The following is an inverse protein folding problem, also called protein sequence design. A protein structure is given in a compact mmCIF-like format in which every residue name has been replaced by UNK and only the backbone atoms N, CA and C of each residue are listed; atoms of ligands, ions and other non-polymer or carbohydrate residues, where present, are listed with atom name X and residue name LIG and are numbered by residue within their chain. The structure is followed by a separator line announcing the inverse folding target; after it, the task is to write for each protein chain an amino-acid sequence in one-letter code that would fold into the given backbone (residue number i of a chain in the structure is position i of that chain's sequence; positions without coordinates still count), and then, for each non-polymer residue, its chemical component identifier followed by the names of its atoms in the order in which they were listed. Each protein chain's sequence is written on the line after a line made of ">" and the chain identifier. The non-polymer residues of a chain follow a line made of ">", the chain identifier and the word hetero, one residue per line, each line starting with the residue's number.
data_IF_589220418795
#
_entry.id   IF_589220418795
#
_cell.length_a   1.000
_cell.length_b   1.000
_cell.length_c   1.000
_cell.angle_alpha   90.00
_cell.angle_beta   90.00
_cell.angle_gamma   90.00
#
_symmetry.space_group_name_H-M   'P 1'
#
loop_
_entity.id
_entity.type
_entity.pdbx_description
1 polymer ?
#
# COMPACT_ATOMS: atom_id res chain seq x y z
N UNK A 1 -22.96 -10.01 10.37
CA UNK A 1 -20.71 -9.58 10.62
C UNK A 1 -20.19 -10.84 9.67
N UNK A 2 -20.18 -12.02 9.60
CA UNK A 2 -19.38 -13.32 8.74
C UNK A 2 -20.02 -13.18 7.37
N UNK A 3 -21.09 -12.92 6.99
CA UNK A 3 -21.64 -12.88 5.63
C UNK A 3 -21.22 -11.46 5.08
N UNK A 4 -20.47 -9.87 6.04
CA UNK A 4 -19.82 -9.08 5.46
C UNK A 4 -18.20 -9.27 5.00
N UNK A 5 -17.66 -10.09 6.22
CA UNK A 5 -16.92 -10.49 5.87
C UNK A 5 -16.47 -11.42 4.42
N UNK A 6 -16.72 -12.43 4.67
CA UNK A 6 -17.15 -13.65 3.39
C UNK A 6 -16.91 -12.17 1.82
N UNK A 7 -18.02 -11.66 2.32
CA UNK A 7 -18.47 -10.85 0.44
C UNK A 7 -16.98 -9.98 0.76
N UNK A 8 -16.90 -8.87 1.08
CA UNK A 8 -15.35 -8.30 0.89
C UNK A 8 -14.14 -9.20 1.16
N UNK A 9 -13.82 -10.29 1.46
CA UNK A 9 -12.83 -10.82 0.85
C UNK A 9 -12.77 -11.72 -0.18
N UNK A 10 -14.31 -11.91 -0.65
CA UNK A 10 -14.26 -12.25 -1.75
C UNK A 10 -14.68 -11.14 -2.97
N UNK A 11 -14.81 -10.23 -2.61
CA UNK A 11 -14.34 -8.86 -3.46
C UNK A 11 -13.49 -8.18 -3.86
N UNK A 12 -12.16 -8.80 -2.86
CA UNK A 12 -10.89 -8.19 -2.84
C UNK A 12 -10.00 -9.51 -3.46
N UNK A 13 -10.22 -10.47 -3.46
CA UNK A 13 -9.76 -11.74 -3.81
C UNK A 13 -10.23 -11.76 -5.64
N UNK A 14 -11.59 -11.78 -5.72
CA UNK A 14 -11.89 -11.34 -7.47
C UNK A 14 -11.52 -10.07 -7.87
N UNK A 15 -11.58 -9.37 -7.22
CA UNK A 15 -11.15 -8.20 -8.36
C UNK A 15 -12.46 -7.46 -7.99
N UNK A 16 -13.34 -7.50 -7.58
CA UNK A 16 -14.93 -6.90 -7.30
C UNK A 16 -15.41 -6.01 -6.42
N UNK A 17 -16.44 -5.52 -6.45
CA UNK A 17 -16.69 -3.60 -6.04
C UNK A 17 -17.34 -5.01 -4.56
N UNK A 18 -16.73 -3.88 -3.68
CA UNK A 18 -16.95 -4.49 -2.11
C UNK A 18 -18.40 -3.66 -1.82
N UNK A 19 -18.77 -4.75 -0.97
CA UNK A 19 -20.35 -4.82 -0.48
C UNK A 19 -20.39 -3.56 -0.06
N UNK A 20 -21.41 -2.53 0.66
CA UNK A 20 -22.59 -1.82 0.60
C UNK A 20 -21.55 -1.92 2.25
N UNK A 21 -21.16 -0.91 3.09
CA UNK A 21 -20.25 -1.27 4.29
C UNK A 21 -21.63 -0.41 5.35
N UNK A 22 -21.05 -1.11 6.95
CA UNK A 22 -21.71 -0.67 7.96
C UNK A 22 -21.81 1.33 8.06
N UNK A 23 -22.77 1.60 8.51
CA UNK A 23 -22.80 3.06 9.30
C UNK A 23 -22.24 3.12 10.43
N UNK A 24 -21.16 4.38 10.24
CA UNK A 24 -20.86 4.55 11.50
C UNK A 24 -19.81 3.81 12.31
N UNK A 25 -19.54 3.14 11.49
CA UNK A 25 -17.96 2.14 11.96
C UNK A 25 -16.92 3.78 12.71
N UNK A 26 -16.57 3.62 14.06
CA UNK A 26 -15.53 4.07 14.44
C UNK A 26 -14.21 3.16 13.86
N UNK A 27 -12.80 3.89 14.14
CA UNK A 27 -11.63 3.46 13.38
C UNK A 27 -11.35 2.35 14.53
N UNK A 28 -11.55 2.35 15.56
CA UNK A 28 -11.29 1.00 16.51
C UNK A 28 -12.30 -0.67 15.97
N UNK A 29 -13.17 0.00 15.27
CA UNK A 29 -14.24 -0.92 14.68
C UNK A 29 -13.61 -1.53 13.42
N UNK A 30 -12.88 -0.46 12.87
CA UNK A 30 -12.54 -0.52 11.72
C UNK A 30 -11.51 -1.71 11.35
N UNK A 31 -10.59 -1.44 12.33
CA UNK A 31 -9.29 -2.24 12.58
C UNK A 31 -9.93 -3.48 12.97
N UNK A 32 -10.75 -3.49 14.00
CA UNK A 32 -11.41 -4.70 14.23
C UNK A 32 -11.60 -5.97 13.20
N UNK A 33 -12.43 -5.08 12.27
CA UNK A 33 -12.78 -5.80 10.94
C UNK A 33 -11.57 -5.81 10.01
N UNK A 34 -10.94 -5.26 9.87
CA UNK A 34 -9.34 -5.50 9.01
C UNK A 34 -8.80 -6.73 9.05
N UNK A 35 -8.44 -6.42 10.51
CA UNK A 35 -7.96 -8.21 10.62
C UNK A 35 -8.76 -9.09 10.05
N UNK A 36 -10.13 -9.52 10.21
CA UNK A 36 -11.22 -10.28 10.20
C UNK A 36 -11.49 -10.68 8.48
N UNK A 37 -11.52 -9.57 7.63
CA UNK A 37 -11.11 -9.70 6.20
C UNK A 37 -9.94 -9.63 5.72
N UNK A 38 -8.57 -9.40 6.29
CA UNK A 38 -6.95 -10.12 6.11
C UNK A 38 -7.03 -10.88 6.48
N UNK A 39 -7.42 -11.94 7.40
CA UNK A 39 -7.62 -12.88 7.66
C UNK A 39 -8.30 -14.50 6.65
N UNK A 40 -9.34 -13.06 6.44
CA UNK A 40 -10.21 -14.45 5.42
C UNK A 40 -9.33 -14.36 3.89
N UNK A 41 -9.24 -13.03 3.48
CA UNK A 41 -8.36 -13.07 2.04
C UNK A 41 -7.22 -13.55 2.15
N UNK A 42 -5.75 -13.35 3.09
CA UNK A 42 -4.30 -13.57 3.12
C UNK A 42 -4.66 -15.37 3.46
N UNK A 43 -5.45 -15.97 3.69
CA UNK A 43 -5.23 -17.80 3.58
C UNK A 43 -4.19 -17.85 4.80
N UNK A 44 -3.61 -17.38 5.56
CA UNK A 44 -2.92 -17.34 6.68
C UNK A 44 -1.04 -16.71 6.29
N UNK A 45 -1.35 -16.29 5.06
CA UNK A 45 -0.06 -15.69 4.77
C UNK A 45 0.20 -14.12 4.42
N UNK A 46 0.25 -13.53 4.91
CA UNK A 46 0.69 -12.03 4.79
C UNK A 46 2.16 -11.42 4.51
N UNK A 47 2.60 -10.63 3.85
CA UNK A 47 3.92 -10.37 2.74
C UNK A 47 4.57 -9.20 4.04
N UNK A 48 4.01 -8.56 5.03
CA UNK A 48 4.28 -7.30 5.53
C UNK A 48 3.17 -6.43 5.45
N UNK A 49 3.40 -4.65 5.59
CA UNK A 49 2.57 -4.06 6.11
C UNK A 49 3.06 -2.57 4.79
N UNK A 50 2.19 -1.98 4.69
CA UNK A 50 1.98 -0.43 4.60
C UNK A 50 1.20 0.37 4.83
N UNK A 51 2.08 1.69 4.93
CA UNK A 51 1.49 2.98 5.30
C UNK A 51 0.99 4.00 4.44
N UNK A 52 -1.05 3.93 4.65
CA UNK A 52 -1.10 4.58 3.92
C UNK A 52 -1.92 6.14 4.17
N UNK A 53 -2.51 6.84 3.47
CA UNK A 53 -2.78 8.32 4.03
C UNK A 53 -2.05 8.61 4.51
N UNK A 54 -0.64 8.94 3.92
CA UNK A 54 0.86 9.01 4.49
C UNK A 54 0.44 10.71 4.11
N UNK A 55 -0.46 11.78 3.85
CA UNK A 55 -0.17 12.54 3.14
C UNK A 55 -1.63 13.39 4.36
N UNK A 56 -1.32 14.50 4.88
CA UNK A 56 -2.61 15.56 5.59
C UNK A 56 -3.57 15.83 4.81
N UNK A 57 -3.32 16.42 3.54
CA UNK A 57 -4.58 16.48 2.50
C UNK A 57 -5.38 15.04 2.54
N UNK A 58 -4.93 13.85 2.21
CA UNK A 58 -5.42 12.57 2.00
C UNK A 58 -6.19 12.32 3.30
N UNK A 59 -5.79 12.70 4.61
CA UNK A 59 -6.18 12.59 5.88
C UNK A 59 -7.46 13.42 5.79
N UNK A 60 -7.47 14.76 5.84
CA UNK A 60 -8.04 15.45 5.78
C UNK A 60 -9.50 15.21 4.93
N UNK A 61 -9.70 14.62 3.90
CA UNK A 61 -10.10 14.41 2.60
C UNK A 61 -11.22 12.88 3.07
N UNK A 62 -10.14 12.44 3.99
CA UNK A 62 -11.03 10.59 4.31
C UNK A 62 -11.63 11.27 6.04
N UNK A 63 -11.23 12.31 6.37
CA UNK A 63 -11.92 12.66 7.79
C UNK A 63 -11.24 11.77 8.53
N UNK A 64 -9.26 11.61 8.60
CA UNK A 64 -8.67 11.10 9.26
C UNK A 64 -7.40 12.31 10.48
N UNK A 65 -6.94 12.18 11.45
CA UNK A 65 -5.93 12.86 11.70
C UNK A 65 -4.57 12.41 12.06
N UNK A 66 -4.43 11.54 11.59
CA UNK A 66 -2.94 10.69 11.59
C UNK A 66 -2.92 9.61 10.13
N UNK A 67 -1.88 8.85 9.95
CA UNK A 67 -1.75 7.95 8.38
C UNK A 67 -2.76 6.44 9.64
N UNK A 68 -2.58 5.77 7.91
CA UNK A 68 -3.24 4.22 8.29
C UNK A 68 -2.26 2.91 8.35
N UNK A 69 -2.55 1.80 8.96
CA UNK A 69 -1.68 0.73 8.60
C UNK A 69 -2.63 -0.34 8.07
N UNK A 70 -1.74 -1.18 6.97
CA UNK A 70 -2.40 -2.13 6.57
C UNK A 70 -1.83 -3.30 6.40
N UNK A 71 -1.90 -4.47 5.82
CA UNK A 71 -1.27 -5.71 5.72
C UNK A 71 -1.08 -5.86 3.95
N UNK A 72 0.29 -6.12 3.52
CA UNK A 72 0.17 -6.68 2.46
C UNK A 72 0.15 -8.30 1.98
N UNK A 73 -0.86 -8.56 1.23
CA UNK A 73 -0.74 -10.11 0.85
C UNK A 73 -0.42 -10.54 0.17
N UNK A 74 0.53 -12.02 0.57
CA UNK A 74 1.41 -12.32 -0.28
C UNK A 74 0.74 -12.78 -1.64
N UNK A 75 -0.09 -13.33 -1.68
CA UNK A 75 -0.76 -13.49 -2.99
C UNK A 75 -0.88 -12.36 -3.97
N UNK A 76 -0.70 -10.98 -3.70
CA UNK A 76 -0.89 -9.25 -4.34
C UNK A 76 0.97 -9.04 -5.05
N UNK A 77 1.89 -10.55 -4.51
CA UNK A 77 3.17 -9.66 -5.08
C UNK A 77 2.95 -10.29 -6.66
N UNK A 78 3.61 -9.40 -7.15
CA UNK A 78 4.02 -9.34 -8.56
C UNK A 78 5.21 -9.18 -8.80
N UNK A 79 5.64 -9.75 -10.19
CA UNK A 79 6.94 -9.45 -10.56
C UNK A 79 7.46 -8.35 -11.15
N UNK A 80 8.51 -7.74 -11.48
CA UNK A 80 8.79 -7.38 -12.14
C UNK A 80 8.82 -7.10 -13.41
N UNK A 81 8.18 -6.30 -14.44
CA UNK A 81 8.28 -6.76 -15.76
C UNK A 81 6.80 -7.46 -16.28
N UNK A 82 6.12 -7.75 -15.14
CA UNK A 82 4.51 -7.83 -15.39
C UNK A 82 3.92 -7.55 -16.34
N UNK A 83 2.84 -7.72 -16.98
CA UNK A 83 1.54 -7.14 -17.16
C UNK A 83 0.08 -7.33 -16.70
N UNK A 84 -0.53 -6.08 -16.57
CA UNK A 84 -2.00 -6.52 -15.64
C UNK A 84 -3.03 -5.21 -16.51
N UNK A 85 -4.75 -6.09 -16.41
CA UNK A 85 -5.26 -5.19 -16.51
C UNK A 85 -5.41 -3.70 -15.80
N UNK A 86 -5.88 -2.51 -16.96
CA UNK A 86 -6.70 -1.57 -16.18
C UNK A 86 -7.68 -1.98 -15.65
N UNK A 87 -8.17 -1.66 -14.31
CA UNK A 87 -9.58 -1.55 -13.83
C UNK A 87 -10.08 -0.27 -13.25
N UNK A 88 -11.59 0.05 -13.12
CA UNK A 88 -12.13 0.69 -11.79
C UNK A 88 -11.38 0.66 -10.60
N UNK A 89 -11.06 1.99 -10.41
CA UNK A 89 -10.30 2.27 -8.52
C UNK A 89 -9.03 1.22 -8.35
N UNK A 90 -8.60 1.23 -9.54
CA UNK A 90 -6.78 0.71 -9.55
C UNK A 90 -5.96 2.25 -9.90
N UNK A 91 -5.48 2.22 -8.98
CA UNK A 91 -4.28 3.34 -8.94
C UNK A 91 -2.76 2.64 -8.92
N UNK A 92 -1.43 3.83 -8.88
CA UNK A 92 -0.64 3.41 -8.74
C UNK A 92 0.22 4.58 -7.86
N UNK A 93 1.13 3.81 -6.66
CA UNK A 93 1.63 4.36 -6.01
C UNK A 93 3.36 4.29 -6.23
N UNK A 94 4.25 5.12 -6.34
CA UNK A 94 5.27 5.14 -5.79
C UNK A 94 6.05 5.16 -4.55
N UNK A 95 6.90 3.73 -4.22
CA UNK A 95 7.08 3.54 -2.10
C UNK A 95 8.55 3.41 -2.66
N UNK A 96 9.23 3.22 -1.28
CA UNK A 96 10.43 2.93 -1.12
C UNK A 96 10.10 1.60 -0.02
N UNK A 97 10.30 0.28 -0.38
CA UNK A 97 9.88 -1.11 0.24
C UNK A 97 10.76 -1.27 1.52
N UNK A 98 11.07 -1.61 2.73
CA UNK A 98 12.02 -2.05 4.01
C UNK A 98 11.88 -3.31 4.25
N UNK A 99 12.87 -4.36 3.86
CA UNK A 99 12.77 -5.35 4.27
C UNK A 99 13.13 -5.43 6.12
N UNK A 100 12.28 -6.53 6.67
CA UNK A 100 12.54 -6.38 8.11
C UNK A 100 13.52 -7.41 8.67
N UNK A 101 13.35 -7.82 10.04
CA UNK A 101 13.07 -8.77 10.81
C UNK A 101 11.63 -9.07 11.96
N UNK A 102 12.48 -9.96 12.40
CA UNK A 102 11.04 -9.83 13.76
C UNK A 102 10.96 -9.08 14.82
N UNK A 103 12.22 -8.29 14.70
CA UNK A 103 12.41 -7.23 15.95
C UNK A 103 11.88 -5.63 15.26
N UNK A 104 11.77 -5.65 13.70
CA UNK A 104 11.38 -4.66 12.56
C UNK A 104 12.87 -3.73 12.55
N UNK A 105 14.01 -4.71 12.71
CA UNK A 105 15.00 -3.88 12.20
C UNK A 105 15.23 -4.16 10.85
N UNK A 106 15.43 -3.05 10.26
CA UNK A 106 15.61 -3.30 8.88
C UNK A 106 17.01 -3.84 8.35
N UNK A 107 16.83 -4.77 7.30
CA UNK A 107 18.11 -5.59 6.42
C UNK A 107 18.46 -5.06 5.15
N UNK A 108 17.20 -4.59 4.29
CA UNK A 108 17.33 -3.85 2.76
C UNK A 108 16.32 -3.12 2.64
N UNK A 109 16.54 -2.26 1.58
CA UNK A 109 15.68 -1.45 1.45
C UNK A 109 15.42 -1.06 -0.51
N UNK A 110 14.34 -1.17 -1.02
CA UNK A 110 14.52 -1.53 -2.60
C UNK A 110 12.88 -0.32 -2.79
N UNK A 111 12.90 0.12 -4.31
CA UNK A 111 11.62 0.56 -5.04
C UNK A 111 10.82 -0.77 -4.96
N UNK A 112 9.16 -0.26 -4.64
CA UNK A 112 8.08 -0.52 -4.53
C UNK A 112 7.27 0.13 -5.44
N UNK A 113 6.34 -0.78 -6.39
CA UNK A 113 5.01 0.25 -6.60
C UNK A 113 3.87 -0.52 -5.63
N UNK A 114 3.54 0.16 -5.58
CA UNK A 114 1.62 -0.41 -4.60
C UNK A 114 0.71 -0.23 -6.15
N UNK A 115 0.05 -0.85 -6.25
CA UNK A 115 -1.18 -1.30 -6.72
C UNK A 115 -2.50 -1.26 -6.27
N UNK A 116 -3.11 -0.41 -5.65
CA UNK A 116 -4.20 -0.26 -4.34
C UNK A 116 -5.14 -0.33 -5.23
N UNK A 117 -6.61 -0.59 -4.90
CA UNK A 117 -7.50 -1.00 -5.52
C UNK A 117 -8.73 -0.23 -3.88
N UNK A 118 -9.17 0.87 -5.00
CA UNK A 118 -10.50 1.34 -3.88
C UNK A 118 -11.60 1.28 -4.92
N UNK A 119 -12.46 0.15 -4.59
CA UNK A 119 -13.97 -0.41 -4.99
C UNK A 119 -15.22 -0.68 -4.25
N UNK A 120 -15.32 0.83 -3.70
CA UNK A 120 -16.36 0.66 -2.98
C UNK A 120 -17.86 1.08 -4.23
N UNK A 121 -18.98 -0.03 -3.98
CA UNK A 121 -19.91 -0.04 -4.33
C UNK A 121 -21.27 1.26 -4.49
N UNK A 122 -20.94 1.83 -2.84
CA UNK A 122 -21.64 2.78 -2.74
C UNK A 122 -20.55 4.27 -2.59
N UNK A 123 -20.35 5.19 -3.37
CA UNK A 123 -19.55 6.53 -3.48
C UNK A 123 -19.87 7.21 -1.91
N UNK A 124 -20.77 7.41 -0.78
CA UNK A 124 -20.79 7.41 0.19
C UNK A 124 -20.07 6.53 1.13
N UNK A 125 -19.64 5.35 1.18
CA UNK A 125 -19.23 4.69 1.61
C UNK A 125 -17.48 5.03 1.95
N UNK A 126 -17.00 5.75 0.60
CA UNK A 126 -15.79 6.15 1.12
C UNK A 126 -15.24 7.31 2.09
N UNK A 127 -14.92 6.31 2.98
CA UNK A 127 -14.22 7.69 4.16
C UNK A 127 -13.47 6.31 4.82
N UNK A 128 -12.60 7.25 5.98
CA UNK A 128 -11.34 6.68 6.56
C UNK A 128 -11.98 5.33 7.30
N UNK A 129 -12.84 5.32 8.04
CA UNK A 129 -13.08 3.88 8.48
C UNK A 129 -13.21 2.94 7.87
N UNK A 130 -13.85 3.07 6.41
CA UNK A 130 -14.09 2.53 5.86
C UNK A 130 -12.99 1.81 4.91
N UNK A 131 -11.72 2.11 4.50
CA UNK A 131 -10.98 2.32 4.24
C UNK A 131 -10.22 1.35 4.74
N UNK A 132 -9.98 1.74 5.68
CA UNK A 132 -9.14 1.06 7.18
C UNK A 132 -9.89 -0.17 7.25
N UNK A 133 -11.13 -0.71 6.85
CA UNK A 133 -11.92 -1.88 6.86
C UNK A 133 -11.92 -2.81 5.94
N UNK A 134 -11.11 -1.95 4.57
CA UNK A 134 -11.16 -2.67 3.50
C UNK A 134 -9.57 -2.89 3.37
N UNK A 135 -8.81 -2.88 4.18
CA UNK A 135 -7.32 -3.08 4.16
C UNK A 135 -6.60 -1.92 3.55
N UNK A 136 -7.30 -1.08 3.46
CA UNK A 136 -6.75 0.17 2.55
C UNK A 136 -6.38 -0.03 1.61
N UNK A 137 -7.30 -0.63 0.51
CA UNK A 137 -7.04 -0.64 -0.30
C UNK A 137 -6.18 -1.51 -0.92
N UNK A 138 -5.22 -2.48 0.13
CA UNK A 138 -4.55 -3.33 -0.50
C UNK A 138 -4.68 -4.55 -1.39
N UNK A 139 -3.98 -4.78 -2.23
CA UNK A 139 -4.15 -5.61 -3.85
C UNK A 139 -3.38 -6.08 -4.17
N UNK A 140 -2.30 -5.32 -4.70
CA UNK A 140 -1.18 -5.56 -5.56
C UNK A 140 0.18 -4.88 -5.01
N UNK A 141 1.15 -5.67 -5.34
CA UNK A 141 2.32 -4.87 -5.30
C UNK A 141 3.64 -5.51 -6.20
N UNK A 142 4.28 -4.24 -6.58
CA UNK A 142 5.64 -5.02 -7.35
C UNK A 142 6.83 -4.67 -6.55
N UNK A 143 7.83 -5.55 -6.19
CA UNK A 143 8.66 -5.34 -5.55
C UNK A 143 9.60 -5.28 -6.56
N UNK A 144 11.16 -4.28 -6.89
CA UNK A 144 12.14 -3.86 -7.09
C UNK A 144 13.36 -5.09 -6.32
N UNK A 145 14.54 -4.52 -7.33
CA UNK A 145 15.56 -5.21 -6.48
C UNK A 145 16.26 -4.90 -4.75
N UNK A 146 16.12 -5.29 -3.82
CA UNK A 146 16.35 -4.54 -2.94
C UNK A 146 17.96 -4.73 -2.43
N UNK A 147 18.83 -3.50 -2.12
CA UNK A 147 19.64 -2.78 -1.74
C UNK A 147 19.99 -2.92 -0.69
N UNK A 148 21.45 -2.71 0.12
CA UNK A 148 22.00 -2.69 1.42
C UNK A 148 21.48 -1.37 1.80
N UNK A 149 21.18 -1.17 3.16
CA UNK A 149 20.88 0.20 4.08
C UNK A 149 21.47 1.18 3.81
N UNK A 150 20.92 2.72 3.19
CA UNK A 150 21.86 3.64 3.76
C UNK A 150 21.67 4.69 4.55
N UNK A 151 22.52 5.38 4.60
CA UNK A 151 22.79 6.50 5.24
C UNK A 151 21.49 7.80 5.85
N UNK A 152 20.93 7.58 4.29
CA UNK A 152 19.87 8.79 3.84
C UNK A 152 19.24 8.29 2.57
N UNK A 153 18.11 8.44 2.72
CA UNK A 153 17.54 8.06 0.71
C UNK A 153 17.12 9.85 0.36
N UNK A 154 17.42 10.93 1.09
CA UNK A 154 17.08 11.97 0.63
C UNK A 154 17.32 12.82 -0.55
N UNK A 155 18.67 11.70 -1.50
CA UNK A 155 19.27 11.81 -2.30
C UNK A 155 18.65 11.68 -3.77
N UNK A 156 17.82 10.55 -3.57
CA UNK A 156 16.59 10.05 -4.42
C UNK A 156 15.69 10.91 -4.70
N UNK A 157 15.68 10.87 -6.11
CA UNK A 157 14.32 11.13 -6.92
C UNK A 157 13.59 10.30 -7.92
N UNK A 158 12.07 10.33 -7.68
CA UNK A 158 11.59 8.76 -7.97
C UNK A 158 10.74 9.72 -8.63
N UNK A 159 11.01 8.82 -10.43
CA UNK A 159 10.18 9.03 -10.97
C UNK A 159 9.12 8.27 -11.55
N UNK A 160 8.15 8.38 -12.19
CA UNK A 160 7.18 7.58 -12.80
C UNK A 160 6.52 8.27 -14.20
N UNK A 161 7.09 7.64 -15.30
CA UNK A 161 6.39 7.71 -16.56
C UNK A 161 5.61 6.59 -16.94
N UNK A 162 4.73 7.17 -18.05
CA UNK A 162 4.15 6.09 -18.42
C UNK A 162 3.97 6.17 -20.42
N UNK A 163 4.74 5.41 -21.15
CA UNK A 163 4.82 5.44 -22.77
C UNK A 163 5.82 6.77 -22.74
N UNK A 164 6.60 7.30 -21.79
CA UNK A 164 7.70 7.82 -21.98
C UNK A 164 7.06 9.31 -21.29
N UNK A 165 5.78 9.56 -21.37
CA UNK A 165 5.56 10.47 -20.76
C UNK A 165 5.43 10.86 -19.00
N UNK A 166 5.95 11.84 -18.11
CA UNK A 166 5.74 12.16 -16.96
C UNK A 166 4.61 11.64 -15.90
N UNK A 167 4.41 11.08 -15.38
CA UNK A 167 3.01 10.70 -14.46
C UNK A 167 3.26 11.57 -13.25
N UNK A 168 4.35 11.42 -12.59
CA UNK A 168 5.13 12.27 -11.54
C UNK A 168 6.22 12.18 -10.96
N UNK A 169 6.73 12.79 -10.42
CA UNK A 169 7.59 13.40 -9.81
C UNK A 169 8.21 13.35 -8.35
N UNK A 170 8.78 12.84 -7.41
CA UNK A 170 9.10 13.31 -6.03
C UNK A 170 10.19 12.61 -5.00
N UNK A 171 10.63 13.54 -4.50
CA UNK A 171 11.62 12.42 -3.50
C UNK A 171 11.39 11.52 -2.70
N UNK A 172 12.27 10.34 -2.30
CA UNK A 172 11.86 9.14 -1.91
C UNK A 172 11.74 9.92 -0.20
N UNK A 173 11.82 11.29 0.20
CA UNK A 173 11.38 11.80 1.64
C UNK A 173 10.03 12.09 1.94
N UNK A 174 9.31 12.35 0.61
CA UNK A 174 8.10 12.69 0.85
C UNK A 174 7.06 11.83 1.49
N UNK A 175 7.01 10.64 1.77
CA UNK A 175 6.23 9.83 2.52
C UNK A 175 6.53 10.01 3.78
N UNK A 176 5.77 10.34 4.86
CA UNK A 176 6.47 10.07 6.31
C UNK A 176 7.79 10.99 6.75
N UNK A 177 7.76 11.58 5.95
CA UNK A 177 9.09 12.50 6.28
C UNK A 177 10.55 11.85 6.05
N UNK A 178 9.97 10.52 5.34
CA UNK A 178 11.39 9.78 4.45
C UNK A 178 11.40 8.06 5.59
N UNK A 179 12.13 7.10 4.59
CA UNK A 179 11.71 5.86 5.04
C UNK A 179 12.24 5.41 6.24
N UNK A 180 13.43 5.74 6.61
CA UNK A 180 13.64 5.88 8.68
C UNK A 180 12.53 6.40 9.10
N UNK A 181 11.61 7.34 8.94
CA UNK A 181 10.60 7.95 9.84
C UNK A 181 9.29 7.25 9.80
N UNK A 182 9.25 7.19 8.70
CA UNK A 182 8.07 6.20 8.18
C UNK A 182 8.20 4.73 8.51
N UNK A 183 9.05 4.14 9.07
CA UNK A 183 9.67 3.10 10.22
C UNK A 183 9.17 3.04 11.13
N UNK A 184 9.99 3.63 11.68
CA UNK A 184 10.02 4.41 13.27
C UNK A 184 8.05 4.30 13.20
N UNK A 185 7.53 4.97 12.29
CA UNK A 185 5.77 5.40 12.82
C UNK A 185 4.99 3.70 12.64
N UNK A 186 5.56 3.21 11.36
CA UNK A 186 5.29 1.93 11.30
C UNK A 186 5.01 0.91 12.34
N UNK A 187 6.34 0.49 13.06
CA UNK A 187 6.57 -0.06 13.95
C UNK A 187 5.80 0.04 15.04
N UNK A 188 5.53 1.48 15.74
CA UNK A 188 4.63 2.25 16.55
C UNK A 188 3.45 1.30 16.10
N UNK A 189 2.73 1.69 15.46
CA UNK A 189 1.27 1.36 14.80
C UNK A 189 1.33 0.14 15.04
N UNK A 190 1.94 -0.60 14.22
CA UNK A 190 2.03 -2.29 14.45
C UNK A 190 1.87 -2.88 15.85
N UNK A 191 2.44 -2.83 16.58
CA UNK A 191 2.44 -2.62 18.30
C UNK A 191 1.38 -1.98 18.59
N UNK A 192 0.68 -0.76 18.64
CA UNK A 192 -0.78 -0.19 19.06
C UNK A 192 -1.62 -1.06 18.39
N UNK A 193 -1.41 -1.40 17.20
CA UNK A 193 -2.81 -2.70 16.60
C UNK A 193 -2.82 -3.82 16.75
N UNK A 194 -1.26 -4.20 16.91
CA UNK A 194 -1.16 -5.79 17.36
C UNK A 194 -0.74 -6.51 16.39
N UNK A 195 -0.12 -5.96 14.98
CA UNK A 195 0.19 -6.48 14.30
C UNK A 195 1.34 -7.12 14.61
N UNK A 196 1.90 -8.52 13.73
CA UNK A 196 2.91 -9.16 14.48
C UNK A 196 3.80 -8.90 13.24
N UNK A 197 5.17 -8.83 13.68
CA UNK A 197 6.47 -8.87 12.37
C UNK A 197 7.09 -10.19 12.75
N UNK A 198 7.48 -10.46 11.11
CA UNK A 198 8.47 -11.63 10.94
C UNK A 198 9.45 -11.64 10.10
N UNK A 199 10.63 -12.61 10.19
CA UNK A 199 11.49 -11.92 9.64
C UNK A 199 11.55 -12.33 7.91
N UNK A 200 12.24 -11.44 7.27
CA UNK A 200 11.49 -10.78 6.28
C UNK A 200 10.67 -10.14 5.64
N UNK A 201 9.41 -9.80 6.33
CA UNK A 201 8.43 -8.91 6.55
C UNK A 201 8.89 -7.70 5.30
N UNK A 202 8.29 -7.19 4.31
CA UNK A 202 8.24 -6.02 3.54
C UNK A 202 7.33 -4.94 4.26
N UNK A 203 7.58 -3.71 4.71
CA UNK A 203 7.19 -2.93 4.88
C UNK A 203 6.99 -1.76 3.73
N UNK A 204 6.01 -0.99 3.54
CA UNK A 204 5.76 0.02 2.40
C UNK A 204 5.74 1.32 3.17
N UNK A 205 6.51 2.21 2.80
CA UNK A 205 6.40 3.31 3.04
C UNK A 205 5.53 4.49 3.23
N UNK A 206 4.57 4.29 2.08
CA UNK A 206 3.79 5.32 1.93
C UNK A 206 4.13 5.92 0.59
N UNK A 207 2.62 6.31 -0.21
CA UNK A 207 3.15 7.20 -1.76
C UNK A 207 4.21 8.54 -1.49
N UNK A 208 5.15 8.17 -2.64
CA UNK A 208 5.82 9.50 -2.68
C UNK A 208 5.60 9.77 -4.39
N UNK A 209 5.09 10.98 -4.27
CA UNK A 209 3.90 11.63 -5.76
C UNK A 209 3.07 11.72 -5.86
N UNK A 210 2.45 10.76 -5.05
CA UNK A 210 0.57 11.18 -4.54
C UNK A 210 0.36 9.65 -5.12
N UNK A 211 -1.15 9.35 -5.83
CA UNK A 211 -1.53 8.48 -6.22
C UNK A 211 -1.95 8.69 -7.83
N UNK A 212 -1.91 7.42 -8.65
CA UNK A 212 -2.41 7.96 -9.57
C UNK A 212 -3.81 6.75 -10.32
N UNK A 213 -4.28 7.28 -11.45
CA UNK A 213 -4.94 6.33 -11.97
C UNK A 213 -4.18 5.10 -12.68
N UNK A 214 -4.41 4.07 -12.75
CA UNK A 214 -3.87 3.30 -13.37
C UNK A 214 -4.08 2.90 -14.94
N UNK A 215 -3.52 3.47 -15.85
CA UNK A 215 -4.42 3.89 -17.08
C UNK A 215 -3.56 2.87 -18.06
N UNK A 216 -4.29 2.46 -19.37
CA UNK A 216 -3.14 1.58 -20.22
C UNK A 216 -1.69 2.35 -20.21
N UNK A 217 -0.51 1.35 -20.58
CA UNK A 217 0.59 2.02 -20.93
C UNK A 217 1.61 1.04 -20.80
N UNK A 218 2.58 1.40 -20.71
CA UNK A 218 4.10 0.95 -20.50
C UNK A 218 4.48 2.04 -19.33
N UNK A 219 4.81 1.15 -18.11
CA UNK A 219 5.64 1.96 -17.29
C UNK A 219 7.05 1.85 -16.80
N UNK A 220 7.44 3.13 -16.40
CA UNK A 220 8.80 3.14 -16.04
C UNK A 220 8.90 4.07 -14.34
N UNK A 221 9.26 3.17 -13.43
CA UNK A 221 9.81 3.74 -12.01
C UNK A 221 10.82 3.95 -12.00
N UNK A 222 11.50 5.16 -11.96
CA UNK A 222 12.75 4.84 -11.64
C UNK A 222 13.61 5.32 -10.21
N UNK A 223 14.16 5.26 -9.51
CA UNK A 223 14.71 5.69 -8.38
C UNK A 223 16.11 6.40 -8.62
N UNK A 224 16.37 6.10 -9.80
CA UNK A 224 18.14 6.86 -9.94
C UNK A 224 19.02 5.38 -9.58
N UNK A 225 19.89 5.72 -8.86
CA UNK A 225 20.96 4.74 -8.73
C UNK A 225 20.57 3.57 -7.42
N UNK A 226 18.87 3.73 -7.26
CA UNK A 226 18.56 3.09 -6.28
C UNK A 226 17.85 1.98 -6.61
N UNK A 227 17.75 2.01 -8.02
CA UNK A 227 16.81 0.51 -8.93
C UNK A 227 15.74 1.58 -9.60
N UNK A 228 15.22 0.63 -10.67
CA UNK A 228 14.07 0.66 -11.49
C UNK A 228 13.05 -0.55 -11.43
N UNK A 229 11.77 -0.36 -11.52
CA UNK A 229 10.42 -1.20 -12.11
C UNK A 229 10.52 -0.78 -13.10
N UNK A 230 10.04 -1.62 -14.08
CA UNK A 230 9.26 -1.89 -15.22
C UNK A 230 7.61 -2.55 -15.53
N UNK A 231 6.61 -2.40 -15.75
CA UNK A 231 5.72 -2.86 -15.83
C UNK A 231 4.66 -2.36 -17.01
N UNK A 232 3.56 -3.12 -17.20
CA UNK A 232 2.45 -2.86 -18.48
C UNK A 232 0.83 -2.84 -17.62
N UNK A 233 0.41 -2.05 -17.51
CA UNK A 233 -1.26 -1.94 -17.78
C UNK A 233 -1.53 -2.17 -19.13
N UNK A 234 -2.73 -2.89 -19.22
CA UNK A 234 -3.37 -3.15 -20.09
C UNK A 234 -4.61 -2.66 -20.25
#
# INVERSE_FOLDING_TARGET
>A
MGDLIASMAAAIRDGGLLPKMPAGLTLDDAYALQKKVVAAVADGTVAGLKAGMTAAAGQQAFGLTHPLIGSLYESGRLAPGVSFPSAAGVSLECEIGLVVDEDGAPKTAGPVIEVPRMAFADEADRNGSNLVACNIASDRYIVGEQQPLRDSYGDIQITLTRDGEEVCSAPASDALGGPQAALAWMLNEARERGLELEDGMLLITGACGGIHPAQSGHYVADYGDFGRIEFTVT
#
